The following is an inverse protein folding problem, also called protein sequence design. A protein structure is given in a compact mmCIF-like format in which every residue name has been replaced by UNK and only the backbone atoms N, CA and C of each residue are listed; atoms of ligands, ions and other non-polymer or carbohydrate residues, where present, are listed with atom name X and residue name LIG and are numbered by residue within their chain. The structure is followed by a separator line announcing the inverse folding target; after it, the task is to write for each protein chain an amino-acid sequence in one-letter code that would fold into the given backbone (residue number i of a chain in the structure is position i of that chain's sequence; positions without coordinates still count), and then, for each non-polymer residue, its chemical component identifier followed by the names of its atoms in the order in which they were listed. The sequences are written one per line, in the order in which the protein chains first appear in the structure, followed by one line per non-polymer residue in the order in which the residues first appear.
data_IF_464745465843
#
_entry.id   IF_464745465843
#
_cell.length_a   1.000
_cell.length_b   1.000
_cell.length_c   1.000
_cell.angle_alpha   90.00
_cell.angle_beta   90.00
_cell.angle_gamma   90.00
#
_symmetry.space_group_name_H-M   'P 1'
#
loop_
_entity.id
_entity.type
_entity.pdbx_description
1 polymer ?
#
# COMPACT_ATOMS: atom_id res chain seq x y z
N UNK A 1 52.25 42.26 -16.04
CA UNK A 1 52.65 43.02 -15.03
C UNK A 1 51.48 42.01 -14.08
N UNK A 2 52.18 42.18 -12.40
CA UNK A 2 51.68 41.84 -11.57
C UNK A 2 51.23 39.97 -11.17
N UNK A 3 52.29 39.87 -10.54
CA UNK A 3 52.51 38.56 -9.14
C UNK A 3 53.72 38.98 -8.70
N UNK A 4 54.33 40.40 -7.63
CA UNK A 4 55.09 40.21 -7.10
C UNK A 4 54.42 40.89 -5.69
N UNK A 5 54.08 40.16 -4.76
CA UNK A 5 53.60 40.28 -3.08
C UNK A 5 52.68 39.05 -2.40
N UNK A 6 54.12 38.62 -2.10
CA UNK A 6 54.28 37.93 -0.08
C UNK A 6 55.30 37.17 -0.04
N UNK A 7 56.65 38.17 -0.53
CA UNK A 7 57.29 37.52 0.87
C UNK A 7 57.37 37.65 2.14
N UNK A 8 56.94 37.10 3.01
CA UNK A 8 57.76 37.42 4.44
C UNK A 8 58.91 38.44 4.59
N UNK A 9 59.02 39.02 5.51
CA UNK A 9 60.64 40.00 5.21
C UNK A 9 61.92 39.01 5.90
N UNK A 10 61.55 37.46 5.92
CA UNK A 10 62.84 36.65 6.02
C UNK A 10 63.26 35.73 4.84
N UNK A 11 62.25 35.72 3.13
CA UNK A 11 62.42 35.37 2.56
C UNK A 11 62.13 33.76 2.45
N UNK A 12 61.18 33.65 3.66
CA UNK A 12 60.74 31.93 3.25
C UNK A 12 59.05 32.76 2.41
N UNK A 13 58.62 31.56 1.33
CA UNK A 13 57.88 31.58 0.82
C UNK A 13 56.48 30.98 1.59
N UNK A 14 55.44 32.54 1.21
CA UNK A 14 54.22 31.93 2.17
C UNK A 14 53.38 30.77 1.56
N UNK A 15 53.56 29.91 2.71
CA UNK A 15 52.47 28.81 2.27
C UNK A 15 51.31 28.38 1.95
N UNK A 16 50.85 28.67 0.83
CA UNK A 16 49.31 28.67 0.82
C UNK A 16 48.91 27.43 1.39
N UNK A 17 47.99 28.14 2.28
CA UNK A 17 47.01 27.23 3.10
C UNK A 17 46.11 25.71 2.67
N UNK A 18 45.72 24.70 2.74
CA UNK A 18 45.23 23.82 1.79
C UNK A 18 43.30 24.25 1.58
N UNK A 19 43.14 24.37 0.24
CA UNK A 19 41.79 25.01 0.38
C UNK A 19 41.17 23.65 0.94
N UNK A 20 39.48 23.88 2.00
CA UNK A 20 39.18 23.17 1.81
C UNK A 20 38.11 22.01 1.15
N UNK A 21 38.35 21.15 0.61
CA UNK A 21 37.95 20.34 -0.43
C UNK A 21 36.29 20.04 0.06
N UNK A 22 35.41 20.86 -1.51
CA UNK A 22 33.90 20.16 -1.25
C UNK A 22 33.90 18.94 -0.56
N UNK A 23 32.62 19.35 0.81
CA UNK A 23 32.16 18.00 0.74
C UNK A 23 31.46 17.27 0.23
N UNK A 24 31.65 15.83 0.26
CA UNK A 24 31.01 15.07 -0.59
C UNK A 24 29.39 14.95 -0.08
N UNK A 25 28.50 15.16 -1.66
CA UNK A 25 26.93 15.69 -1.39
C UNK A 25 26.31 14.09 -0.88
N UNK A 26 25.66 13.99 -0.34
CA UNK A 26 24.94 12.73 0.19
C UNK A 26 24.19 12.05 -0.81
N UNK A 27 24.71 11.07 -1.25
CA UNK A 27 24.23 9.99 -2.41
C UNK A 27 22.22 9.93 -1.21
N UNK A 28 21.83 10.37 -2.53
CA UNK A 28 20.06 10.50 -2.16
C UNK A 28 19.77 8.98 -2.43
N UNK A 29 19.17 8.20 -0.83
CA UNK A 29 19.17 7.29 -0.65
C UNK A 29 17.59 6.66 -1.63
N UNK A 30 17.55 5.80 -2.48
CA UNK A 30 16.23 5.87 -3.13
C UNK A 30 15.88 5.18 -1.96
N UNK A 31 13.83 5.51 -2.19
CA UNK A 31 13.18 4.72 -1.00
C UNK A 31 13.79 3.04 -0.69
N UNK A 32 14.53 2.79 0.26
CA UNK A 32 14.08 1.03 0.32
C UNK A 32 12.73 0.41 0.20
N UNK A 33 12.66 -0.99 0.00
CA UNK A 33 11.91 -1.78 0.68
C UNK A 33 11.36 -1.46 1.58
N UNK A 34 12.43 -1.66 3.08
CA UNK A 34 11.55 -1.13 3.92
C UNK A 34 11.14 0.06 4.29
N UNK A 35 11.85 1.30 3.54
CA UNK A 35 10.70 2.41 3.99
C UNK A 35 9.46 2.37 3.55
N UNK A 36 9.50 1.72 2.07
CA UNK A 36 8.25 1.14 1.59
C UNK A 36 7.25 0.32 1.94
N UNK A 37 7.72 -0.50 2.49
CA UNK A 37 6.43 -1.32 4.12
C UNK A 37 6.18 -0.44 4.68
N UNK A 38 7.17 0.31 5.30
CA UNK A 38 6.92 1.08 6.61
C UNK A 38 5.64 2.08 6.03
N UNK A 39 5.94 2.96 4.77
CA UNK A 39 4.51 3.48 4.17
C UNK A 39 3.53 3.05 3.77
N UNK A 40 3.63 1.65 3.42
CA UNK A 40 2.49 0.64 3.25
C UNK A 40 1.95 0.80 4.43
N UNK A 41 2.28 0.59 5.64
CA UNK A 41 1.91 0.06 6.78
C UNK A 41 1.03 1.76 7.64
N UNK A 42 1.96 2.98 7.39
CA UNK A 42 1.45 3.69 7.43
C UNK A 42 -0.20 4.43 6.72
N UNK A 43 -0.33 3.78 5.54
CA UNK A 43 -1.27 3.98 5.08
C UNK A 43 -2.45 3.36 4.80
N UNK A 44 -2.27 1.91 5.52
CA UNK A 44 -3.36 0.32 5.99
C UNK A 44 -4.13 1.07 7.31
N UNK A 45 -3.35 1.61 8.03
CA UNK A 45 -3.55 2.30 9.61
C UNK A 45 -5.09 3.12 9.17
N UNK A 46 -5.16 3.55 7.48
CA UNK A 46 -5.83 4.95 7.46
C UNK A 46 -7.41 4.30 6.74
N UNK A 47 -6.94 2.49 6.42
CA UNK A 47 -8.28 2.10 6.30
C UNK A 47 -9.16 1.65 7.41
N UNK A 48 -10.42 2.41 7.32
CA UNK A 48 -11.30 1.96 8.55
C UNK A 48 -11.59 0.82 8.17
N UNK A 49 -10.99 -0.10 9.22
CA UNK A 49 -11.34 -1.43 8.93
C UNK A 49 -12.83 -1.61 10.23
N UNK A 50 -13.61 -2.82 9.40
CA UNK A 50 -15.34 -2.88 9.79
C UNK A 50 -15.21 -3.68 11.34
N UNK A 51 -15.82 -3.11 12.16
CA UNK A 51 -16.07 -3.72 13.82
C UNK A 51 -16.95 -5.25 12.85
N UNK A 52 -16.29 -5.88 13.95
CA UNK A 52 -16.86 -7.40 14.22
C UNK A 52 -18.34 -6.97 14.15
N UNK A 53 -19.04 -6.41 14.65
CA UNK A 53 -20.62 -6.07 14.37
C UNK A 53 -21.03 -6.04 13.13
N UNK A 54 -20.56 -5.09 12.61
CA UNK A 54 -20.95 -4.44 11.11
C UNK A 54 -20.60 -5.67 10.16
N UNK A 55 -19.70 -6.75 10.34
CA UNK A 55 -19.42 -7.87 9.68
C UNK A 55 -20.27 -9.37 9.61
N UNK A 56 -20.88 -9.15 10.98
CA UNK A 56 -21.90 -9.90 11.14
C UNK A 56 -22.76 -9.48 10.63
N UNK A 57 -23.45 -8.04 10.75
CA UNK A 57 -24.35 -7.78 10.24
C UNK A 57 -24.73 -7.73 8.81
N UNK A 58 -23.44 -7.73 8.51
CA UNK A 58 -23.83 -7.44 6.44
C UNK A 58 -23.45 -9.24 6.50
N UNK A 59 -23.09 -10.19 7.21
CA UNK A 59 -22.84 -11.66 7.00
C UNK A 59 -24.54 -12.29 6.71
N UNK A 60 -25.26 -11.70 8.48
CA UNK A 60 -26.75 -11.99 8.21
C UNK A 60 -27.61 -11.44 7.07
N UNK A 61 -27.37 -10.43 6.84
CA UNK A 61 -28.18 -9.70 5.34
C UNK A 61 -27.93 -10.83 4.24
N UNK A 62 -26.93 -11.05 4.01
CA UNK A 62 -26.71 -12.08 2.87
C UNK A 62 -26.83 -13.07 2.64
N UNK A 63 -27.00 -14.06 4.29
CA UNK A 63 -27.22 -15.00 4.58
C UNK A 63 -29.01 -15.78 4.32
N UNK A 64 -29.75 -14.41 5.04
CA UNK A 64 -30.80 -14.73 4.54
C UNK A 64 -31.55 -14.45 3.15
N UNK A 65 -30.95 -13.57 2.45
CA UNK A 65 -30.91 -13.39 1.16
C UNK A 65 -30.38 -14.87 0.20
N UNK A 66 -29.74 -15.52 0.70
CA UNK A 66 -29.43 -16.53 0.36
C UNK A 66 -30.31 -17.64 -0.03
N UNK A 67 -31.33 -17.79 1.90
CA UNK A 67 -31.96 -18.89 2.03
C UNK A 67 -33.42 -18.32 1.79
N UNK A 68 -33.78 -17.26 1.28
CA UNK A 68 -34.57 -17.39 0.18
C UNK A 68 -34.25 -17.36 -0.57
N UNK A 69 -33.33 -17.17 -1.95
CA UNK A 69 -33.43 -17.43 -3.22
C UNK A 69 -33.24 -18.91 -2.95
N UNK A 70 -32.41 -19.70 -1.69
CA UNK A 70 -32.49 -21.10 -2.25
C UNK A 70 -34.21 -21.97 -1.97
N UNK A 71 -34.62 -21.50 -0.64
CA UNK A 71 -36.18 -22.14 -0.52
C UNK A 71 -37.46 -21.20 -1.87
N UNK A 72 -37.07 -20.37 -2.84
CA UNK A 72 -37.86 -20.19 -3.77
C UNK A 72 -37.45 -21.02 -4.87
N UNK A 73 -35.55 -21.30 -5.07
CA UNK A 73 -35.32 -22.34 -6.65
C UNK A 73 -36.29 -23.35 -5.80
N UNK A 74 -35.78 -23.97 -4.59
CA UNK A 74 -36.15 -25.29 -3.89
C UNK A 74 -37.81 -25.43 -4.28
N UNK A 75 -38.49 -24.74 -4.20
CA UNK A 75 -40.04 -24.76 -3.92
C UNK A 75 -40.39 -24.73 -5.48
N UNK A 76 -39.70 -23.86 -6.41
CA UNK A 76 -39.93 -23.87 -7.70
C UNK A 76 -39.78 -25.59 -8.67
N UNK A 77 -38.67 -25.97 -8.32
CA UNK A 77 -38.19 -27.10 -8.88
C UNK A 77 -39.22 -28.20 -8.62
N UNK A 78 -39.66 -28.44 -6.97
CA UNK A 78 -40.62 -29.28 -6.37
C UNK A 78 -41.71 -29.62 -7.13
N UNK A 79 -42.36 -28.07 -7.51
CA UNK A 79 -43.54 -27.94 -8.24
C UNK A 79 -43.23 -28.40 -9.43
N UNK A 80 -42.08 -28.08 -10.61
CA UNK A 80 -41.82 -28.33 -11.91
C UNK A 80 -41.63 -30.08 -11.79
N UNK A 81 -40.83 -30.96 -10.57
CA UNK A 81 -40.68 -32.23 -10.94
C UNK A 81 -42.08 -32.73 -10.38
N UNK A 82 -42.91 -32.54 -9.67
CA UNK A 82 -44.47 -32.82 -9.87
C UNK A 82 -45.40 -32.72 -10.45
N UNK A 83 -44.93 -31.49 -11.25
CA UNK A 83 -45.80 -31.24 -12.35
C UNK A 83 -45.69 -32.61 -13.93
N UNK A 84 -44.03 -32.79 -13.98
CA UNK A 84 -43.66 -33.18 -14.82
C UNK A 84 -44.05 -34.81 -14.63
N UNK A 85 -43.56 -35.47 -13.47
CA UNK A 85 -44.31 -36.81 -12.85
C UNK A 85 -45.76 -37.03 -13.60
N UNK A 86 -46.68 -36.07 -13.08
CA UNK A 86 -47.99 -35.45 -13.59
C UNK A 86 -48.65 -36.25 -14.69
N UNK A 87 -47.22 -35.27 -15.99
CA UNK A 87 -47.92 -35.76 -17.23
C UNK A 87 -47.30 -36.38 -18.37
N UNK A 88 -46.35 -36.79 -17.06
CA UNK A 88 -45.59 -38.18 -18.10
C UNK A 88 -46.19 -39.45 -17.22
N UNK A 89 -47.63 -39.39 -15.95
CA UNK A 89 -48.58 -40.40 -15.93
C UNK A 89 -49.33 -40.74 -16.29
N UNK A 90 -50.22 -39.15 -17.22
CA UNK A 90 -50.96 -38.82 -17.84
C UNK A 90 -50.60 -39.59 -19.47
#
# INVERSE_FOLDING_TARGET
MQRQGQLAPDGTPARRAPQPRPAPRPVKERTGPGEYARQVRAELRKVAWPTRAEVINYSIIVLVALLVLMALIFGLDYVFGKAVFFLFKT
#
